data_IF_983935869758
#
_entry.id   IF_983935869758
#
_cell.length_a   1.000
_cell.length_b   1.000
_cell.length_c   1.000
_cell.angle_alpha   90.00
_cell.angle_beta   90.00
_cell.angle_gamma   90.00
#
_symmetry.space_group_name_H-M   'P 1'
#
loop_
_entity.id
_entity.type
_entity.pdbx_description
1 polymer ?
#
# COMPACT_ATOMS: atom_id res chain seq x y z
N UNK A 1 -5.74 -10.92 -3.62
CA UNK A 1 -5.37 -10.63 -2.59
C UNK A 1 -4.38 -9.46 -3.72
N UNK A 2 -3.86 -8.28 -3.13
CA UNK A 2 -3.70 -7.42 -4.03
C UNK A 2 -2.42 -7.32 -4.62
N UNK A 3 -2.24 -7.02 -5.83
CA UNK A 3 -0.63 -7.27 -6.77
C UNK A 3 0.43 -5.83 -6.01
N UNK A 4 1.56 -6.44 -7.01
CA UNK A 4 2.68 -5.33 -6.12
C UNK A 4 2.00 -3.61 -6.92
N UNK A 5 1.30 -4.09 -8.17
CA UNK A 5 0.90 -2.70 -8.84
C UNK A 5 -0.15 -2.14 -7.90
N UNK A 6 -1.54 -2.46 -7.48
CA UNK A 6 -2.09 -2.44 -6.62
C UNK A 6 -1.97 -1.77 -5.57
N UNK A 7 -0.92 -2.53 -4.43
CA UNK A 7 -0.52 -2.22 -3.13
C UNK A 7 0.35 -0.66 -3.38
N UNK A 8 1.24 -0.71 -4.57
CA UNK A 8 2.06 0.80 -5.09
C UNK A 8 0.73 2.16 -5.29
N UNK A 9 0.11 1.80 -5.46
CA UNK A 9 -1.58 2.59 -6.18
C UNK A 9 -2.27 2.97 -5.16
N UNK A 10 -2.08 1.93 -4.19
CA UNK A 10 -3.03 2.34 -2.58
C UNK A 10 -2.47 2.86 -2.27
N UNK A 11 -0.96 2.79 -1.81
CA UNK A 11 -0.03 3.62 -1.31
C UNK A 11 0.36 4.91 -1.70
N UNK A 12 -0.15 5.31 -3.15
CA UNK A 12 0.27 6.76 -3.09
C UNK A 12 -1.21 7.52 -3.66
N UNK A 13 -2.17 6.69 -3.06
CA UNK A 13 -3.25 7.50 -2.87
C UNK A 13 -3.36 8.01 -1.20
N UNK A 14 -3.21 6.88 -0.11
CA UNK A 14 -2.62 7.10 1.33
C UNK A 14 -1.74 8.42 1.58
N UNK A 15 -0.14 8.39 0.50
CA UNK A 15 0.24 9.17 0.88
C UNK A 15 -0.76 10.22 0.41
N UNK A 16 -1.22 11.11 -0.80
CA UNK A 16 -2.24 11.86 -1.37
C UNK A 16 -3.26 12.74 -0.22
N UNK A 17 -4.09 11.70 0.17
CA UNK A 17 -4.74 11.80 1.44
C UNK A 17 -4.61 12.81 2.69
N UNK A 18 -3.34 11.97 3.21
CA UNK A 18 -2.44 12.52 4.34
C UNK A 18 -2.25 13.96 3.64
N UNK A 19 -1.55 14.37 2.99
CA UNK A 19 -1.24 15.81 2.49
C UNK A 19 -2.06 16.30 2.10
N UNK A 20 -3.39 16.36 1.84
CA UNK A 20 -4.53 16.76 1.93
C UNK A 20 -5.42 16.86 2.90
N UNK A 21 -4.84 16.70 4.19
CA UNK A 21 -5.15 16.77 5.45
C UNK A 21 -4.23 18.42 5.78
N UNK A 22 -3.58 18.99 4.88
CA UNK A 22 -2.88 19.82 5.32
C UNK A 22 -2.33 20.15 7.28
N UNK A 23 -2.19 18.56 8.00
CA UNK A 23 -1.66 19.09 9.28
C UNK A 23 0.07 19.22 9.26
N UNK A 24 -0.01 19.89 10.23
CA UNK A 24 1.54 20.64 10.55
C UNK A 24 2.25 19.96 11.00
N UNK A 25 1.94 18.73 11.43
CA UNK A 25 3.11 17.71 11.96
C UNK A 25 3.22 16.75 10.65
N UNK A 26 2.71 16.92 9.68
CA UNK A 26 3.43 15.81 8.38
C UNK A 26 4.72 16.17 8.22
N UNK A 27 5.15 15.05 7.65
CA UNK A 27 6.60 15.86 7.67
C UNK A 27 7.03 15.98 6.48
N UNK A 28 7.89 16.83 5.63
CA UNK A 28 7.92 17.52 4.37
C UNK A 28 8.27 16.34 3.54
N UNK A 29 8.97 15.09 3.58
CA UNK A 29 9.73 13.81 3.20
C UNK A 29 8.10 12.85 2.86
N UNK A 30 8.72 11.71 2.24
CA UNK A 30 7.31 10.85 1.98
C UNK A 30 6.72 10.32 3.55
N UNK A 31 5.65 10.37 3.67
CA UNK A 31 5.15 10.09 5.20
C UNK A 31 4.83 8.40 5.07
N UNK A 32 5.61 8.14 6.58
CA UNK A 32 5.67 6.66 6.79
C UNK A 32 4.53 6.05 6.98
N UNK A 33 4.23 5.01 6.60
CA UNK A 33 2.83 4.36 7.02
C UNK A 33 2.72 2.74 7.25
N UNK A 34 1.90 2.30 7.55
CA UNK A 34 1.60 0.73 7.73
C UNK A 34 -0.31 0.29 7.82
N UNK A 35 -0.34 -0.18 6.50
CA UNK A 35 -2.08 -0.68 6.74
C UNK A 35 -2.16 -1.41 6.38
N UNK A 36 -2.66 -2.23 7.49
CA UNK A 36 -3.30 -3.48 7.73
C UNK A 36 -4.56 -3.98 6.84
N UNK A 37 -4.59 -4.91 6.10
CA UNK A 37 -6.37 -5.13 5.53
C UNK A 37 -6.39 -6.34 5.83
N UNK A 38 -7.23 -6.70 6.35
CA UNK A 38 -8.19 -8.21 6.29
C UNK A 38 -8.66 -8.43 5.00
N UNK A 39 -8.66 -9.50 4.85
CA UNK A 39 -9.27 -10.42 3.42
C UNK A 39 -10.44 -10.89 4.00
N UNK A 40 -11.09 -11.54 3.17
CA UNK A 40 -12.25 -11.93 2.81
C UNK A 40 -12.46 -13.20 4.26
N UNK A 41 -10.88 -13.83 4.48
CA UNK A 41 -11.06 -15.42 4.85
C UNK A 41 -9.62 -15.08 6.23
N UNK A 42 -9.94 -15.72 7.17
CA UNK A 42 -8.68 -15.37 8.15
C UNK A 42 -7.35 -15.37 7.84
N UNK A 43 -7.10 -16.27 6.77
CA UNK A 43 -5.62 -16.32 6.21
C UNK A 43 -5.53 -15.68 5.93
N UNK A 44 -6.37 -14.78 4.93
CA UNK A 44 -5.85 -13.79 3.95
C UNK A 44 -6.10 -12.11 4.42
N UNK A 45 -4.47 -11.27 4.28
CA UNK A 45 -4.60 -10.48 4.76
C UNK A 45 -3.77 -9.86 3.75
N UNK A 46 -3.13 -8.28 3.78
CA UNK A 46 -2.24 -7.49 3.30
C UNK A 46 -1.76 -6.35 4.18
N UNK A 47 -0.41 -6.42 4.24
CA UNK A 47 0.35 -5.22 4.55
C UNK A 47 0.76 -4.55 3.51
N UNK A 48 0.45 -3.17 3.56
CA UNK A 48 0.69 -1.78 2.71
C UNK A 48 1.68 -0.73 3.08
N UNK A 49 2.64 -0.80 2.23
CA UNK A 49 3.46 0.33 3.47
C UNK A 49 3.77 1.60 2.14
N UNK A 50 4.16 2.47 2.61
CA UNK A 50 4.29 3.66 1.97
C UNK A 50 5.24 3.41 0.53
N UNK A 51 5.68 3.89 -0.68
CA UNK A 51 6.21 3.42 -1.77
C UNK A 51 7.68 3.38 -1.39
N UNK A 52 8.38 4.22 -0.56
CA UNK A 52 9.94 4.10 -0.48
C UNK A 52 10.06 3.47 0.91
N UNK A 53 9.29 3.16 1.50
CA UNK A 53 9.53 1.27 2.49
C UNK A 53 9.88 0.17 2.08
N UNK A 54 9.45 0.03 0.80
CA UNK A 54 9.52 -1.41 0.16
C UNK A 54 10.29 -1.63 -0.65
N UNK A 55 11.81 -1.42 -0.33
CA UNK A 55 12.77 -1.58 -1.44
C UNK A 55 12.74 -2.98 -2.26
N UNK A 56 12.51 -3.88 -1.89
CA UNK A 56 12.08 -4.96 -2.66
C UNK A 56 11.08 -5.55 -2.33
N UNK A 57 9.58 -5.59 -3.05
CA UNK A 57 8.27 -6.05 -3.31
C UNK A 57 8.42 -7.44 -3.34
N UNK A 58 7.70 -8.00 -2.45
CA UNK A 58 7.30 -9.49 -2.39
C UNK A 58 6.14 -9.95 -3.35
N UNK A 59 6.97 -10.52 -4.49
CA UNK A 59 5.72 -10.54 -5.66
C UNK A 59 4.94 -12.19 -5.28
N UNK A 60 3.72 -12.04 -5.40
CA UNK A 60 3.12 -13.13 -5.22
C UNK A 60 2.24 -13.75 -6.42
N UNK A 61 2.66 -14.48 -7.73
CA UNK A 61 2.73 -14.75 -8.88
C UNK A 61 0.90 -14.91 -8.88
N UNK A 62 0.29 -15.72 -8.35
CA UNK A 62 -1.34 -16.27 -8.09
C UNK A 62 -1.61 -14.49 -8.16
N UNK A 63 -1.51 -13.82 -7.25
CA UNK A 63 -1.96 -12.15 -7.03
C UNK A 63 -1.76 -11.40 -8.51
N UNK A 64 -0.28 -11.76 -8.56
CA UNK A 64 -0.04 -10.83 -9.95
C UNK A 64 -1.41 -10.74 -11.33
N UNK A 65 -1.32 -12.25 -11.20
CA UNK A 65 -2.25 -13.29 -12.71
C UNK A 65 -3.59 -12.49 -12.18
N UNK A 66 -3.94 -12.12 -10.88
CA UNK A 66 -5.37 -11.81 -10.92
C UNK A 66 -5.51 -10.43 -11.21
N UNK A 67 -4.65 -9.58 -11.34
CA UNK A 67 -4.55 -8.14 -11.61
C UNK A 67 -4.77 -8.15 -13.54
N UNK A 68 -5.11 -9.07 -14.16
CA UNK A 68 -5.17 -8.44 -15.85
C UNK A 68 -6.77 -8.52 -15.88
N UNK A 69 -6.82 -7.38 -15.40
CA UNK A 69 -7.81 -6.27 -15.85
C UNK A 69 -7.47 -4.78 -16.03
#
# INVERSE_FOLDING_TARGET
MFSVRQKREIADKVQKLLRETNHPELPEKEIEFSLYVDGKFDWSWADIKNNGAVAIPSVNPHNEMQDKQ
#
